data_IF_845880096592
#
_entry.id   IF_845880096592
#
_cell.length_a   1.000
_cell.length_b   1.000
_cell.length_c   1.000
_cell.angle_alpha   90.00
_cell.angle_beta   90.00
_cell.angle_gamma   90.00
#
_symmetry.space_group_name_H-M   'P 1'
#
loop_
_entity.id
_entity.type
_entity.pdbx_description
1 polymer ?
#
# COMPACT_ATOMS: atom_id res chain seq x y z
N UNK A 1 -14.81 8.11 -0.86
CA UNK A 1 -13.44 7.83 -0.46
C UNK A 1 -14.21 6.03 -0.04
N UNK A 2 -13.48 4.92 -0.51
CA UNK A 2 -13.97 3.57 0.06
C UNK A 2 -14.27 3.35 1.33
N UNK A 3 -15.70 2.56 1.37
CA UNK A 3 -16.05 2.22 2.59
C UNK A 3 -15.00 0.63 3.02
N UNK A 4 -15.50 0.52 4.49
CA UNK A 4 -15.03 -0.94 4.62
C UNK A 4 -15.38 -2.07 4.35
N UNK A 5 -16.80 -1.84 3.62
CA UNK A 5 -16.86 -2.99 3.06
C UNK A 5 -16.35 -3.44 1.18
N UNK A 6 -16.25 -1.74 0.71
CA UNK A 6 -15.75 -1.86 -0.56
C UNK A 6 -14.02 -2.38 -0.45
N UNK A 7 -13.51 -2.17 0.71
CA UNK A 7 -12.42 -2.58 1.29
C UNK A 7 -12.21 -4.06 1.64
N UNK A 8 -13.33 -5.02 1.86
CA UNK A 8 -12.95 -5.95 2.35
C UNK A 8 -13.50 -6.84 0.95
N UNK A 9 -14.24 -6.08 0.11
CA UNK A 9 -14.17 -7.15 -1.13
C UNK A 9 -12.80 -6.82 -1.82
N UNK A 10 -12.37 -5.86 -2.11
CA UNK A 10 -11.34 -5.92 -2.82
C UNK A 10 -9.90 -6.96 -2.12
N UNK A 11 -10.09 -6.72 -0.84
CA UNK A 11 -9.27 -7.76 -0.02
C UNK A 11 -9.24 -9.40 -0.04
N UNK A 12 -10.49 -9.97 -0.34
CA UNK A 12 -11.08 -10.90 -0.65
C UNK A 12 -11.83 -11.65 -1.50
N UNK A 13 -10.93 -10.74 -2.70
CA UNK A 13 -11.72 -11.09 -4.15
C UNK A 13 -10.75 -12.48 -5.15
N UNK A 14 -11.50 -13.60 -4.63
CA UNK A 14 -10.89 -15.02 -5.37
C UNK A 14 -10.14 -14.26 -6.86
N UNK A 15 -8.62 -14.65 -6.55
CA UNK A 15 -7.83 -14.72 -8.41
C UNK A 15 -7.31 -13.07 -8.61
N UNK A 16 -8.31 -11.89 -7.84
CA UNK A 16 -7.47 -11.31 -7.98
C UNK A 16 -6.05 -10.68 -7.11
N UNK A 17 -5.39 -10.60 -7.66
CA UNK A 17 -3.76 -9.68 -6.86
C UNK A 17 -4.32 -8.46 -6.25
N UNK A 18 -3.95 -8.09 -5.12
CA UNK A 18 -3.92 -7.22 -4.29
C UNK A 18 -2.47 -6.76 -3.66
N UNK A 19 -2.15 -5.40 -4.06
CA UNK A 19 -0.67 -5.56 -3.58
C UNK A 19 -0.47 -4.82 -1.74
N UNK A 20 -0.11 -4.90 -1.17
CA UNK A 20 0.73 -4.31 0.20
C UNK A 20 1.93 -4.16 -0.10
N UNK A 21 2.54 -2.91 -0.04
CA UNK A 21 4.06 -2.73 -0.49
C UNK A 21 3.70 -1.06 0.29
N UNK A 22 5.33 -0.51 -0.12
CA UNK A 22 6.11 0.47 0.35
C UNK A 22 7.49 0.18 1.07
N UNK A 23 7.75 1.37 1.53
CA UNK A 23 9.02 1.68 1.86
C UNK A 23 9.38 1.09 3.37
N UNK A 24 10.61 0.07 3.38
CA UNK A 24 10.94 -0.49 4.74
C UNK A 24 9.86 0.14 6.54
N UNK A 25 10.39 1.09 6.54
CA UNK A 25 10.41 1.91 7.47
C UNK A 25 9.77 3.58 7.34
N UNK A 26 9.64 4.40 7.80
CA UNK A 26 8.87 5.82 7.79
C UNK A 26 9.87 6.27 7.80
N UNK A 27 11.06 7.11 6.86
CA UNK A 27 12.14 7.56 6.94
C UNK A 27 11.55 9.41 7.12
N UNK A 28 11.23 9.61 5.84
CA UNK A 28 10.22 10.96 6.15
C UNK A 28 9.23 11.33 5.25
N UNK A 29 8.44 12.02 4.98
CA UNK A 29 6.77 12.50 4.89
C UNK A 29 7.35 11.96 2.95
N UNK A 30 8.34 12.94 2.60
CA UNK A 30 8.59 13.51 1.54
C UNK A 30 8.91 11.85 0.66
N UNK A 31 9.69 11.20 0.90
CA UNK A 31 9.61 10.20 0.77
C UNK A 31 8.86 9.14 0.34
N UNK A 32 7.60 9.11 1.44
CA UNK A 32 6.62 8.26 1.81
C UNK A 32 5.20 8.50 0.27
N UNK A 33 5.65 9.88 0.41
CA UNK A 33 4.69 10.47 -0.94
C UNK A 33 5.23 10.12 -1.94
N UNK A 34 6.47 10.04 -2.45
CA UNK A 34 6.93 10.18 -3.77
C UNK A 34 6.64 7.94 -3.82
N UNK A 35 6.78 7.26 -2.75
CA UNK A 35 7.24 5.98 -3.20
C UNK A 35 5.74 5.32 -3.52
N UNK A 36 4.55 6.29 -2.82
CA UNK A 36 2.98 6.14 -2.86
C UNK A 36 2.51 6.64 -4.02
N UNK A 37 2.83 7.57 -4.53
CA UNK A 37 2.71 7.93 -5.75
C UNK A 37 2.81 7.35 -6.98
N UNK A 38 4.26 6.90 -7.51
CA UNK A 38 4.76 5.95 -8.28
C UNK A 38 3.65 4.40 -7.72
N UNK A 39 3.92 4.09 -6.92
CA UNK A 39 2.84 2.67 -6.91
C UNK A 39 1.33 2.79 -7.01
N UNK A 40 0.74 3.40 -6.25
CA UNK A 40 -0.41 3.90 -6.68
C UNK A 40 -0.69 4.10 -8.38
N UNK A 41 0.15 4.91 -9.10
CA UNK A 41 -0.05 4.81 -10.37
C UNK A 41 0.10 3.87 -11.49
N UNK A 42 0.97 2.98 -10.92
CA UNK A 42 1.47 1.75 -11.27
C UNK A 42 0.39 0.24 -11.43
N UNK A 43 -0.13 0.41 -9.95
CA UNK A 43 -1.08 -0.60 -9.43
C UNK A 43 -2.33 0.00 -10.52
N UNK A 44 -2.47 1.62 -10.78
CA UNK A 44 -3.76 2.12 -11.05
C UNK A 44 -3.76 1.19 -12.52
N UNK A 45 -2.91 1.17 -13.43
CA UNK A 45 -2.42 0.97 -14.72
C UNK A 45 -2.46 -0.24 -14.41
N UNK A 46 -2.23 -0.97 -13.81
CA UNK A 46 -2.51 -2.76 -14.05
C UNK A 46 -3.94 -3.16 -13.25
N UNK A 47 -4.47 -2.76 -12.56
CA UNK A 47 -6.13 -2.58 -12.06
C UNK A 47 -5.52 -3.58 -10.79
N UNK A 48 -4.53 -3.33 -10.06
CA UNK A 48 -4.60 -3.53 -8.73
C UNK A 48 -4.46 -3.12 -7.46
N UNK A 49 -5.63 -3.38 -6.53
CA UNK A 49 -5.63 -3.02 -5.50
C UNK A 49 -4.49 -2.85 -4.65
N UNK A 50 -4.33 -1.16 -4.23
CA UNK A 50 -3.02 -1.22 -3.69
C UNK A 50 -3.20 -0.25 -2.20
N UNK A 51 -2.54 -1.00 -1.15
CA UNK A 51 -2.61 -0.31 0.13
C UNK A 51 -1.26 0.05 0.51
N UNK A 52 -0.74 1.35 0.86
CA UNK A 52 0.71 1.83 1.33
C UNK A 52 0.90 1.42 2.80
N UNK A 53 2.01 0.85 2.67
CA UNK A 53 2.34 0.71 3.95
C UNK A 53 3.69 1.04 4.15
N UNK A 54 3.84 0.98 5.39
CA UNK A 54 5.43 1.58 5.99
C UNK A 54 5.09 1.54 7.82
N UNK A 55 6.73 0.73 7.73
CA UNK A 55 6.99 1.00 9.29
C UNK A 55 7.28 2.43 10.10
N UNK A 56 6.32 2.72 11.32
CA UNK A 56 6.81 3.80 11.74
C UNK A 56 8.00 3.44 12.56
N UNK A 57 7.82 2.50 13.51
CA UNK A 57 8.97 2.10 14.41
C UNK A 57 9.68 0.39 13.78
N UNK A 58 10.60 0.26 14.13
CA UNK A 58 10.97 -1.58 14.23
C UNK A 58 11.37 -2.23 15.12
N UNK A 59 10.58 -2.48 16.08
CA UNK A 59 11.21 -3.22 17.48
C UNK A 59 12.32 -4.39 17.62
N UNK A 60 12.29 -4.63 15.74
CA UNK A 60 13.70 -5.48 16.19
C UNK A 60 14.97 -4.92 15.51
N UNK A 61 15.08 -3.63 15.46
CA UNK A 61 16.45 -3.03 15.65
C UNK A 61 16.72 -3.19 17.16
N UNK A 62 18.49 -3.62 17.49
CA UNK A 62 18.78 -2.92 18.81
C UNK A 62 19.56 -1.62 18.61
#
# INVERSE_FOLDING_TARGET
>A
MLNAAAIWKNLNSPRQLFLIAGPCVIENEKLCRQVAASLTKTCQQLGIFYVFKASFDKANRT
#
